data_IF_338141737491
#
_entry.id   IF_338141737491
#
_cell.length_a   1.000
_cell.length_b   1.000
_cell.length_c   1.000
_cell.angle_alpha   90.00
_cell.angle_beta   90.00
_cell.angle_gamma   90.00
#
_symmetry.space_group_name_H-M   'P 1'
#
loop_
_entity.id
_entity.type
_entity.pdbx_description
1 polymer ?
#
# COMPACT_ATOMS: atom_id res chain seq x y z
N UNK A 1 -11.78 -13.20 -2.94
CA UNK A 1 -12.13 -12.00 -2.95
C UNK A 1 -10.72 -10.86 -3.84
N UNK A 2 -10.72 -10.28 -4.83
CA UNK A 2 -9.87 -9.73 -5.10
C UNK A 2 -9.04 -8.18 -4.22
N UNK A 3 -8.03 -8.03 -4.21
CA UNK A 3 -7.50 -6.57 -2.96
C UNK A 3 -6.68 -5.93 -4.25
N UNK A 4 -6.50 -4.48 -4.35
CA UNK A 4 -5.03 -4.19 -4.89
C UNK A 4 -4.31 -3.24 -3.84
N UNK A 5 -3.30 -3.25 -4.19
CA UNK A 5 -1.87 -2.87 -3.86
C UNK A 5 -1.57 -1.60 -4.26
N UNK A 6 -1.65 -0.48 -3.97
CA UNK A 6 -1.32 0.68 -4.67
C UNK A 6 -1.17 2.46 -3.76
N UNK A 7 -1.01 3.04 -4.46
CA UNK A 7 -1.07 4.41 -3.61
C UNK A 7 -2.14 5.11 -3.84
N UNK A 8 -2.89 5.29 -2.40
CA UNK A 8 -4.13 5.65 -1.92
C UNK A 8 -4.80 6.58 -2.94
N UNK A 9 -3.48 7.39 -3.17
CA UNK A 9 -4.43 8.83 -4.32
C UNK A 9 -4.77 8.59 -5.87
N UNK A 10 -4.40 7.13 -5.83
CA UNK A 10 -4.92 6.63 -7.22
C UNK A 10 -6.27 5.56 -7.16
N UNK A 11 -6.77 5.52 -5.97
CA UNK A 11 -8.06 4.88 -5.62
C UNK A 11 -9.24 5.30 -4.94
N UNK A 12 -8.67 6.30 -4.11
CA UNK A 12 -9.75 6.49 -3.30
C UNK A 12 -10.24 8.30 -3.84
N UNK A 13 -11.58 8.22 -3.04
CA UNK A 13 -11.94 9.61 -3.63
C UNK A 13 -11.37 10.54 -2.79
N UNK A 14 -11.66 11.67 -2.93
CA UNK A 14 -10.83 13.04 -2.59
C UNK A 14 -10.99 12.92 -1.14
N UNK A 15 -12.70 12.68 -0.75
CA UNK A 15 -12.96 12.78 0.62
C UNK A 15 -12.31 11.53 1.20
N UNK A 16 -12.42 10.27 1.06
CA UNK A 16 -11.21 9.03 1.35
C UNK A 16 -9.94 9.39 1.52
N UNK A 17 -9.86 10.02 0.94
CA UNK A 17 -8.15 10.15 0.72
C UNK A 17 -7.72 11.61 1.72
N UNK A 18 -8.60 12.46 1.59
CA UNK A 18 -8.53 13.59 2.75
C UNK A 18 -8.61 12.91 4.29
N UNK A 19 -9.39 11.42 4.58
CA UNK A 19 -9.24 10.84 5.83
C UNK A 19 -7.92 10.10 6.19
N UNK A 20 -7.48 9.72 5.17
CA UNK A 20 -6.40 8.57 4.92
C UNK A 20 -5.09 10.04 5.55
N UNK A 21 -5.27 11.08 5.10
CA UNK A 21 -4.15 12.44 5.06
C UNK A 21 -4.48 12.46 6.59
N UNK A 22 -5.37 12.77 7.20
CA UNK A 22 -5.94 12.99 8.40
C UNK A 22 -5.39 12.12 9.69
N UNK A 23 -5.20 10.99 9.28
CA UNK A 23 -5.28 10.08 10.40
C UNK A 23 -3.86 10.36 11.01
N UNK A 24 -3.71 9.69 12.49
CA UNK A 24 -2.48 9.78 12.69
C UNK A 24 -1.53 8.95 12.35
N UNK A 25 -0.20 9.32 12.11
CA UNK A 25 0.67 8.94 10.94
C UNK A 25 1.09 7.60 11.04
N UNK A 26 0.82 7.03 12.76
CA UNK A 26 1.63 6.11 12.73
C UNK A 26 -0.16 4.61 12.82
N UNK A 27 -1.23 5.05 12.61
CA UNK A 27 -2.45 4.33 12.10
C UNK A 27 -2.39 3.80 10.74
N UNK A 28 -2.60 2.57 10.72
CA UNK A 28 -2.50 1.92 9.12
C UNK A 28 -3.52 1.51 9.01
N UNK A 29 -4.43 1.42 10.11
CA UNK A 29 -6.16 1.18 9.47
C UNK A 29 -7.08 2.55 9.41
N UNK A 30 -7.21 2.39 8.18
CA UNK A 30 -8.31 3.82 8.30
C UNK A 30 -9.73 3.18 7.37
N UNK A 31 -10.44 3.93 8.54
CA UNK A 31 -12.01 3.78 8.30
C UNK A 31 -12.49 4.78 7.70
N UNK A 32 -13.16 4.06 6.32
CA UNK A 32 -13.71 4.69 5.17
C UNK A 32 -15.03 4.87 5.29
N UNK A 33 -15.84 4.04 6.08
CA UNK A 33 -17.15 4.07 6.37
C UNK A 33 -17.46 2.41 5.54
N UNK A 34 -17.33 2.60 4.53
CA UNK A 34 -17.96 1.09 3.02
C UNK A 34 -16.59 -0.23 3.59
N UNK A 35 -15.56 0.63 3.71
CA UNK A 35 -14.40 -0.78 4.64
C UNK A 35 -13.44 0.40 4.98
N UNK A 36 -12.26 -0.41 5.32
CA UNK A 36 -11.30 -0.08 6.03
C UNK A 36 -10.35 -0.53 4.89
N UNK A 37 -9.33 0.75 4.47
CA UNK A 37 -8.11 0.43 4.27
C UNK A 37 -7.10 0.57 5.27
N UNK A 38 -5.86 -0.47 4.47
CA UNK A 38 -4.81 -0.38 5.46
C UNK A 38 -3.71 0.45 4.50
N UNK A 39 -3.18 1.28 5.38
CA UNK A 39 -1.92 2.07 4.56
C UNK A 39 -0.64 2.01 5.33
N UNK A 40 0.53 2.70 5.06
CA UNK A 40 1.63 2.48 5.50
C UNK A 40 2.27 3.64 4.50
N UNK A 41 3.40 4.40 5.50
CA UNK A 41 4.00 5.47 4.56
C UNK A 41 5.11 4.23 4.18
N UNK A 42 5.50 5.02 3.23
CA UNK A 42 6.53 4.26 2.50
C UNK A 42 8.19 4.79 2.79
N UNK A 43 9.57 4.49 2.85
CA UNK A 43 10.28 4.88 3.54
C UNK A 43 10.91 5.92 3.27
N UNK A 44 11.00 5.81 1.80
CA UNK A 44 12.10 6.92 0.96
C UNK A 44 10.91 8.02 0.95
N UNK A 45 9.12 7.83 0.51
CA UNK A 45 8.38 8.80 0.05
C UNK A 45 8.33 8.46 -1.05
N UNK A 46 8.05 9.12 -2.35
CA UNK A 46 7.63 9.15 -3.62
C UNK A 46 8.42 8.27 -4.12
N UNK A 47 8.21 7.46 -5.32
CA UNK A 47 9.45 7.03 -5.76
C UNK A 47 8.41 5.26 -6.52
N UNK A 48 9.16 4.65 -6.68
CA UNK A 48 8.79 3.83 -7.44
C UNK A 48 9.66 2.17 -6.78
N UNK A 49 8.96 1.15 -6.04
CA UNK A 49 9.06 0.35 -5.47
C UNK A 49 9.21 -1.13 -6.04
N UNK A 50 9.89 -2.17 -5.73
CA UNK A 50 9.69 -3.81 -6.05
C UNK A 50 8.97 -4.14 -4.60
N UNK A 51 8.00 -5.70 -5.32
CA UNK A 51 8.29 -6.37 -4.56
C UNK A 51 9.05 -7.64 -4.82
N UNK A 52 8.70 -9.02 -4.01
CA UNK A 52 9.32 -9.58 -4.10
C UNK A 52 9.25 -10.57 -5.70
N UNK A 53 8.21 -10.12 -6.18
CA UNK A 53 7.90 -10.73 -7.80
C UNK A 53 8.27 -10.05 -8.78
N UNK A 54 8.94 -9.04 -8.71
CA UNK A 54 9.60 -8.24 -9.61
C UNK A 54 8.05 -7.24 -10.27
N UNK A 55 7.36 -6.83 -9.42
CA UNK A 55 6.39 -6.10 -9.80
C UNK A 55 7.10 -4.56 -9.16
N UNK A 56 6.73 -3.58 -9.80
CA UNK A 56 6.79 -2.02 -9.25
C UNK A 56 5.44 -1.39 -9.06
N UNK A 57 5.90 -0.69 -7.88
CA UNK A 57 4.56 0.26 -7.55
C UNK A 57 4.90 1.37 -7.34
N UNK A 58 3.59 2.16 -8.00
CA UNK A 58 4.48 4.08 -7.88
C UNK A 58 4.03 4.53 -7.23
N UNK A 59 4.77 5.32 -6.37
CA UNK A 59 4.06 6.02 -5.30
C UNK A 59 4.72 7.47 -5.43
N UNK A 60 3.24 8.45 -5.36
CA UNK A 60 2.94 9.83 -5.37
C UNK A 60 3.20 10.18 -3.99
N UNK A 61 2.11 9.63 -3.41
CA UNK A 61 1.88 10.93 -1.97
C UNK A 61 2.61 9.96 -1.22
N UNK A 62 3.64 8.77 -1.08
CA UNK A 62 4.72 8.38 -0.03
C UNK A 62 3.76 7.64 0.10
N UNK A 63 2.95 6.45 0.07
CA UNK A 63 2.18 6.06 0.92
C UNK A 63 1.69 4.43 0.11
N UNK A 64 1.58 3.68 0.32
CA UNK A 64 0.75 2.56 -0.25
C UNK A 64 -0.36 2.05 0.90
N UNK A 65 -1.11 1.43 -0.17
CA UNK A 65 -2.30 0.92 0.69
C UNK A 65 -2.61 -0.69 0.10
N UNK A 66 -3.83 -1.08 0.88
CA UNK A 66 -4.20 -2.52 0.36
C UNK A 66 -5.62 -2.48 1.01
N UNK A 67 -6.69 -1.84 -0.42
CA UNK A 67 -7.99 -2.01 -0.12
C UNK A 67 -8.87 -3.16 -0.83
N UNK A 68 -10.33 -3.81 -0.53
CA UNK A 68 -10.80 -4.48 -1.42
C UNK A 68 -11.26 -4.08 -3.18
N UNK A 69 -11.17 -4.58 -3.86
CA UNK A 69 -11.13 -3.86 -5.40
C UNK A 69 -12.41 -3.82 -5.66
N UNK A 70 -13.42 -4.49 -5.03
CA UNK A 70 -15.03 -4.37 -5.51
C UNK A 70 -15.33 -3.21 -4.44
N UNK A 71 -14.81 -2.21 -3.91
CA UNK A 71 -14.92 -0.93 -3.18
C UNK A 71 -14.03 0.06 -3.44
N UNK A 72 -13.61 0.38 -4.75
CA UNK A 72 -12.81 1.37 -5.30
C UNK A 72 -14.00 2.08 -5.99
N UNK A 73 -13.95 2.85 -5.71
CA UNK A 73 -15.02 3.94 -6.91
C UNK A 73 -14.59 4.58 -7.26
N UNK A 74 -13.20 4.49 -7.45
CA UNK A 74 -12.57 5.45 -8.82
C UNK A 74 -11.66 4.65 -9.53
N UNK A 75 -12.56 5.15 -10.78
CA UNK A 75 -11.61 3.96 -12.21
C UNK A 75 -10.12 4.03 -11.94
N UNK A 76 -9.67 2.39 -12.15
CA UNK A 76 -7.90 2.02 -11.67
C UNK A 76 -7.89 2.31 -12.82
N UNK A 77 -6.36 2.37 -12.90
CA UNK A 77 -5.88 2.94 -14.25
C UNK A 77 -4.92 1.64 -14.19
N UNK A 78 -4.35 1.44 -15.64
CA UNK A 78 -3.39 0.51 -15.68
C UNK A 78 -2.05 0.66 -15.23
N UNK A 79 -1.30 0.03 -14.54
CA UNK A 79 -0.03 -0.04 -14.29
C UNK A 79 0.29 1.01 -13.31
N UNK A 80 -0.96 1.42 -12.08
CA UNK A 80 -0.80 2.35 -10.80
C UNK A 80 -1.12 1.57 -9.63
N UNK A 81 -1.02 0.27 -9.93
CA UNK A 81 -1.19 -0.62 -8.60
C UNK A 81 -1.68 -2.41 -9.39
N UNK A 82 -1.62 -3.32 -8.14
CA UNK A 82 -1.47 -4.95 -8.76
C UNK A 82 -2.68 -5.09 -7.71
N UNK A 83 -3.37 -6.34 -8.65
CA UNK A 83 -4.46 -7.25 -7.92
C UNK A 83 -4.08 -8.34 -7.72
N UNK A 84 -4.02 -8.72 -6.44
CA UNK A 84 -4.42 -10.24 -5.87
C UNK A 84 -5.61 -11.20 -5.24
N UNK A 85 -5.51 -11.76 -5.31
CA UNK A 85 -6.69 -13.01 -5.05
C UNK A 85 -6.25 -12.97 -3.70
N UNK A 86 -7.26 -12.73 -2.40
CA UNK A 86 -6.50 -13.40 -1.49
C UNK A 86 -8.00 -14.01 -0.68
N UNK A 87 -7.72 -15.15 0.52
CA UNK A 87 -9.71 -15.64 0.84
C UNK A 87 -9.24 -14.85 2.55
N UNK A 88 -8.09 -13.88 2.62
CA UNK A 88 -8.41 -13.26 4.04
C UNK A 88 -8.98 -12.12 4.66
N UNK A 89 -9.68 -11.45 3.55
CA UNK A 89 -9.81 -10.38 3.93
C UNK A 89 -11.34 -9.87 4.36
N UNK A 90 -11.56 -11.13 4.33
CA UNK A 90 -13.57 -11.58 3.93
C UNK A 90 -13.41 -11.08 6.08
N UNK A 91 -12.10 -11.54 6.77
CA UNK A 91 -12.25 -11.82 8.19
C UNK A 91 -12.07 -10.49 8.76
N UNK A 92 -11.84 -9.00 7.88
CA UNK A 92 -11.01 -7.77 8.59
C UNK A 92 -10.23 -7.93 8.35
N UNK A 93 -8.93 -9.49 8.21
CA UNK A 93 -7.89 -8.82 7.68
C UNK A 93 -6.92 -9.54 6.91
N UNK A 94 -6.19 -9.04 6.11
CA UNK A 94 -5.09 -9.62 5.50
C UNK A 94 -3.83 -9.08 6.35
N UNK A 95 -3.07 -10.24 6.45
CA UNK A 95 -1.99 -9.85 7.74
C UNK A 95 -1.23 -8.37 6.97
N UNK A 96 -1.09 -7.73 7.52
CA UNK A 96 -0.04 -6.36 7.00
C UNK A 96 0.90 -5.97 8.02
N UNK A 97 2.18 -5.84 7.71
CA UNK A 97 3.01 -4.71 8.52
C UNK A 97 4.11 -4.13 8.20
N UNK A 98 4.78 -3.43 8.67
CA UNK A 98 5.79 -2.41 8.26
C UNK A 98 6.77 -2.06 9.23
N UNK A 99 8.06 -2.51 9.01
CA UNK A 99 9.58 -2.63 9.04
C UNK A 99 10.39 -1.79 8.56
N UNK A 100 10.84 -0.86 8.89
CA UNK A 100 12.12 -0.33 8.03
C UNK A 100 12.12 0.08 6.76
N UNK A 101 10.70 0.20 6.60
CA UNK A 101 10.04 0.57 4.72
C UNK A 101 9.78 -1.08 3.93
N UNK A 102 10.20 -1.71 5.33
CA UNK A 102 9.44 -3.05 4.22
C UNK A 102 8.05 -3.13 4.54
N UNK A 103 7.57 -3.04 3.52
CA UNK A 103 5.79 -3.59 3.62
C UNK A 103 5.46 -4.54 3.27
N UNK A 104 4.86 -5.79 4.13
CA UNK A 104 4.31 -6.75 3.75
C UNK A 104 2.65 -6.53 3.89
N UNK A 105 2.36 -6.93 2.61
CA UNK A 105 0.86 -7.20 2.37
C UNK A 105 0.74 -8.50 2.08
N UNK A 106 -0.05 -9.58 3.21
CA UNK A 106 -0.08 -10.84 3.64
C UNK A 106 0.59 -11.51 2.30
N UNK A 107 1.08 -11.72 1.61
CA UNK A 107 2.04 -12.30 0.84
C UNK A 107 3.00 -11.15 0.36
N UNK A 108 2.75 -10.33 -0.17
CA UNK A 108 3.79 -9.33 -1.30
C UNK A 108 4.25 -8.67 0.03
N UNK A 109 5.70 -8.56 -0.52
CA UNK A 109 6.69 -7.82 0.42
C UNK A 109 7.38 -6.66 -0.66
N UNK A 110 6.98 -5.15 -0.10
CA UNK A 110 7.51 -4.51 -0.95
C UNK A 110 8.44 -3.40 -0.19
N UNK A 111 9.80 -3.44 -0.96
CA UNK A 111 10.96 -2.64 -0.31
C UNK A 111 10.92 -1.00 -0.59
N UNK A 112 10.55 -0.28 -0.01
CA UNK A 112 10.67 0.82 0.11
C UNK A 112 11.69 1.74 1.36
N UNK A 113 12.15 0.99 1.71
CA UNK A 113 13.60 1.40 2.64
C UNK A 113 14.75 1.85 2.08
N UNK A 114 15.86 1.88 3.10
CA UNK A 114 17.12 2.02 1.99
C UNK A 114 17.88 0.79 1.31
N UNK A 115 18.67 1.06 0.44
CA UNK A 115 18.98 -0.40 0.03
C UNK A 115 19.80 -0.45 0.61
N UNK A 116 19.76 -2.14 1.35
CA UNK A 116 21.32 -2.25 1.70
C UNK A 116 22.07 -2.83 1.22
N UNK A 117 22.32 -3.22 0.14
CA UNK A 117 23.08 -3.54 -0.73
C UNK A 117 23.93 -1.86 -0.90
N UNK A 118 23.32 -0.54 -0.63
CA UNK A 118 24.69 0.32 -0.50
C UNK A 118 25.23 0.65 0.42
N UNK A 119 24.52 -0.06 1.72
CA UNK A 119 25.40 -0.10 2.76
C UNK A 119 26.61 -0.64 2.77
N UNK A 120 26.08 -1.91 2.00
CA UNK A 120 27.51 -2.86 2.37
C UNK A 120 28.77 -2.34 1.17
N UNK A 121 28.33 -1.58 0.18
CA UNK A 121 28.94 -1.03 -0.66
C UNK A 121 30.25 -0.31 -0.42
N UNK A 122 29.60 0.56 1.32
CA UNK A 122 30.34 1.71 1.92
C UNK A 122 31.46 0.93 2.46
N UNK A 123 31.87 -0.37 2.99
CA UNK A 123 32.55 -0.62 3.46
C UNK A 123 33.90 -1.43 2.91
#
# INVERSE_FOLDING_TARGET
MKVIITDPCYVLTDEQYQTVIDRDPYDSEVDLGDFTCIVYNTFTGDGEYPDQNGNYYLVDSGQLCIVPLDKVSVPVQEGLGHVFDTTDWENGWYETSEEEGTLTFGDVTIQTGPDDDEEEEEV
#
